data_IF_855582744357
#
_entry.id   IF_855582744357
#
_cell.length_a   1.000
_cell.length_b   1.000
_cell.length_c   1.000
_cell.angle_alpha   90.00
_cell.angle_beta   90.00
_cell.angle_gamma   90.00
#
_symmetry.space_group_name_H-M   'P 1'
#
loop_
_entity.id
_entity.type
_entity.pdbx_description
1 polymer ?
#
# COMPACT_ATOMS: atom_id res chain seq x y z
N UNK A 1 23.81 -19.69 -21.74
CA UNK A 1 22.91 -18.84 -20.52
C UNK A 1 21.72 -18.52 -20.67
N UNK A 2 21.01 -18.28 -19.34
CA UNK A 2 19.54 -17.93 -19.70
C UNK A 2 19.77 -16.37 -19.76
N UNK A 3 18.45 -15.39 -20.05
CA UNK A 3 18.30 -14.21 -20.62
C UNK A 3 17.92 -13.46 -19.03
N UNK A 4 17.60 -12.37 -18.70
CA UNK A 4 17.65 -11.84 -17.72
C UNK A 4 16.31 -11.03 -17.57
N UNK A 5 14.97 -11.38 -16.61
CA UNK A 5 14.24 -10.42 -16.26
C UNK A 5 14.54 -9.23 -15.48
N UNK A 6 14.03 -7.84 -15.99
CA UNK A 6 14.16 -6.69 -15.81
C UNK A 6 12.71 -6.31 -15.35
N UNK A 7 12.18 -5.56 -14.01
CA UNK A 7 11.26 -4.97 -13.71
C UNK A 7 11.31 -3.61 -14.12
N UNK A 8 10.98 -2.87 -14.62
CA UNK A 8 11.29 -1.20 -15.00
C UNK A 8 10.32 -0.63 -14.48
N UNK A 9 10.41 0.22 -13.69
CA UNK A 9 9.68 1.45 -13.14
C UNK A 9 9.39 2.30 -14.40
N UNK A 10 8.43 2.45 -14.59
CA UNK A 10 7.38 3.90 -15.49
C UNK A 10 7.60 4.73 -14.77
N UNK A 11 6.84 6.44 -15.47
CA UNK A 11 6.19 7.57 -14.96
C UNK A 11 5.16 6.73 -14.59
N UNK A 12 4.69 7.80 -13.59
CA UNK A 12 3.06 7.73 -12.71
C UNK A 12 2.47 8.85 -12.82
N UNK A 13 2.84 9.96 -13.95
CA UNK A 13 2.47 11.40 -14.41
C UNK A 13 2.92 12.14 -15.23
N UNK A 14 4.26 12.08 -15.23
CA UNK A 14 5.51 13.34 -15.73
C UNK A 14 6.57 12.22 -16.60
N UNK A 15 6.40 12.50 -17.42
CA UNK A 15 7.40 11.54 -18.46
C UNK A 15 9.36 12.05 -18.00
N UNK A 16 9.38 13.05 -17.68
CA UNK A 16 11.02 13.08 -16.78
C UNK A 16 11.15 12.50 -15.85
N UNK A 17 10.29 11.59 -15.07
CA UNK A 17 10.48 10.90 -13.89
C UNK A 17 11.00 9.17 -14.42
N UNK A 18 11.43 9.20 -15.61
CA UNK A 18 11.61 8.27 -16.33
C UNK A 18 12.99 8.27 -15.90
N UNK A 19 13.63 6.91 -15.59
CA UNK A 19 14.83 7.22 -15.42
C UNK A 19 16.02 6.38 -16.12
N UNK A 20 17.47 7.36 -16.91
CA UNK A 20 18.32 6.97 -17.78
C UNK A 20 18.68 5.69 -18.21
N UNK A 21 18.27 4.83 -16.81
CA UNK A 21 18.69 3.49 -16.81
C UNK A 21 17.41 2.63 -17.33
N UNK A 22 16.23 3.24 -17.11
CA UNK A 22 15.10 2.58 -17.59
C UNK A 22 15.37 2.89 -18.96
N UNK A 23 15.34 3.58 -19.25
CA UNK A 23 15.27 4.40 -20.81
C UNK A 23 16.23 3.07 -21.82
N UNK A 24 17.81 3.10 -20.97
CA UNK A 24 18.72 2.31 -21.89
C UNK A 24 18.40 0.57 -21.98
N UNK A 25 17.71 -0.29 -20.76
CA UNK A 25 17.17 -1.52 -21.11
C UNK A 25 16.19 -1.36 -21.15
N UNK A 26 14.90 -0.23 -21.56
CA UNK A 26 14.07 -0.86 -23.06
C UNK A 26 14.54 -0.79 -24.21
N UNK A 27 15.92 0.11 -24.79
CA UNK A 27 16.26 -0.09 -25.03
C UNK A 27 17.38 -1.44 -25.90
N UNK A 28 17.71 -2.05 -24.57
CA UNK A 28 18.58 -3.35 -24.72
C UNK A 28 17.94 -4.91 -24.85
N UNK A 29 16.57 -4.80 -24.10
CA UNK A 29 16.41 -5.92 -24.26
C UNK A 29 15.65 -6.63 -25.29
N UNK A 30 15.29 -7.72 -26.02
CA UNK A 30 14.54 -8.25 -27.00
C UNK A 30 13.06 -8.22 -26.88
N UNK A 31 12.44 -8.09 -25.97
CA UNK A 31 10.48 -7.48 -25.77
C UNK A 31 10.67 -7.06 -24.64
N UNK A 32 9.19 -6.30 -24.42
CA UNK A 32 8.87 -5.74 -23.12
C UNK A 32 7.19 -6.39 -23.18
N UNK A 33 7.55 -6.89 -21.61
CA UNK A 33 5.94 -7.25 -21.56
C UNK A 33 5.29 -5.99 -20.68
N UNK A 34 4.04 -5.97 -21.19
CA UNK A 34 3.67 -4.75 -20.71
C UNK A 34 2.25 -5.42 -20.21
N UNK A 35 1.11 -4.48 -19.45
CA UNK A 35 0.34 -5.08 -19.00
C UNK A 35 -1.00 -4.48 -19.66
N UNK A 36 -1.02 -3.17 -20.30
CA UNK A 36 -1.74 -2.49 -21.37
C UNK A 36 -0.43 -2.48 -22.79
N UNK A 37 -0.52 -2.79 -23.71
CA UNK A 37 0.84 -2.23 -24.64
C UNK A 37 0.50 -1.50 -25.45
N UNK A 38 -0.83 -0.59 -25.37
CA UNK A 38 -1.19 0.64 -26.45
C UNK A 38 -0.55 1.67 -25.25
N UNK A 39 -0.54 1.61 -23.79
CA UNK A 39 -0.20 2.74 -23.01
C UNK A 39 1.25 3.00 -23.12
N UNK A 40 2.07 1.19 -23.01
CA UNK A 40 2.98 1.40 -22.87
C UNK A 40 3.74 1.85 -24.75
N UNK A 41 3.18 1.57 -25.62
CA UNK A 41 3.41 1.96 -27.01
C UNK A 41 3.76 3.64 -26.99
N UNK A 42 2.86 4.12 -26.39
CA UNK A 42 2.86 5.81 -26.05
C UNK A 42 4.27 6.24 -25.22
N UNK A 43 4.57 5.44 -24.49
CA UNK A 43 5.53 5.67 -23.71
C UNK A 43 6.82 5.58 -24.24
N UNK A 44 7.13 4.44 -25.09
CA UNK A 44 8.04 4.02 -25.92
C UNK A 44 7.90 4.70 -27.02
N UNK A 45 7.01 5.23 -27.90
CA UNK A 45 6.77 6.32 -29.26
C UNK A 45 7.42 7.70 -28.46
N UNK A 46 7.20 8.17 -27.13
CA UNK A 46 7.86 9.64 -26.79
C UNK A 46 9.29 9.52 -26.70
N UNK A 47 10.08 8.17 -26.68
CA UNK A 47 11.34 8.17 -26.00
C UNK A 47 12.03 7.67 -26.99
N UNK A 48 11.37 7.00 -28.34
CA UNK A 48 11.86 6.78 -29.38
C UNK A 48 11.89 5.04 -29.77
N UNK A 49 11.83 4.51 -28.87
CA UNK A 49 12.05 3.16 -28.60
C UNK A 49 11.01 2.53 -29.01
N UNK A 50 11.59 1.44 -30.54
CA UNK A 50 11.00 0.11 -30.79
C UNK A 50 11.31 -1.22 -30.35
N UNK A 51 10.32 -1.61 -29.98
CA UNK A 51 10.47 -3.23 -29.59
C UNK A 51 9.27 -3.78 -29.36
N UNK A 52 9.84 -5.23 -29.38
CA UNK A 52 8.68 -6.16 -29.56
C UNK A 52 7.74 -5.81 -28.41
N UNK A 53 6.38 -5.94 -28.19
CA UNK A 53 5.50 -6.10 -27.02
C UNK A 53 5.00 -7.13 -26.87
N UNK A 54 4.75 -7.88 -25.61
CA UNK A 54 3.99 -8.79 -25.22
C UNK A 54 3.27 -8.50 -24.32
N UNK A 55 2.12 -8.78 -24.78
CA UNK A 55 0.95 -8.58 -23.35
C UNK A 55 0.75 -9.23 -21.84
N UNK A 56 0.72 -8.48 -20.95
CA UNK A 56 1.13 -9.27 -19.61
C UNK A 56 0.05 -8.82 -18.64
N UNK A 57 -1.75 -9.58 -18.78
CA UNK A 57 -2.53 -9.01 -18.27
C UNK A 57 -2.94 -9.98 -16.86
N UNK A 58 -3.55 -9.39 -15.81
CA UNK A 58 -3.69 -10.42 -14.85
C UNK A 58 -4.57 -11.13 -14.79
N UNK A 59 -5.34 -11.55 -16.01
CA UNK A 59 -6.32 -12.61 -16.31
C UNK A 59 -5.91 -13.48 -16.99
N UNK A 60 -4.79 -13.48 -17.87
CA UNK A 60 -3.90 -14.00 -18.62
C UNK A 60 -2.53 -15.07 -18.00
N UNK A 61 -2.25 -14.82 -17.16
CA UNK A 61 -1.06 -14.98 -16.00
C UNK A 61 -0.37 -16.01 -16.51
N UNK A 62 -1.18 -17.03 -16.10
CA UNK A 62 -0.31 -18.93 -16.57
C UNK A 62 0.21 -19.06 -17.17
N UNK A 63 -0.69 -19.10 -18.48
CA UNK A 63 -0.17 -19.44 -19.85
C UNK A 63 0.74 -18.85 -20.29
N UNK A 64 0.81 -17.57 -20.29
CA UNK A 64 1.55 -16.74 -21.09
C UNK A 64 3.19 -16.38 -20.01
N UNK A 65 3.16 -16.00 -19.03
CA UNK A 65 4.27 -16.21 -18.02
C UNK A 65 4.81 -17.58 -18.63
N UNK A 66 4.38 -18.99 -19.04
CA UNK A 66 5.27 -20.11 -19.88
C UNK A 66 6.09 -19.49 -20.71
N UNK A 67 5.61 -18.44 -21.85
CA UNK A 67 6.14 -18.01 -22.95
C UNK A 67 7.04 -17.26 -23.14
N UNK A 68 6.75 -16.37 -21.60
CA UNK A 68 8.25 -15.37 -21.24
C UNK A 68 9.24 -16.24 -20.89
N UNK A 69 8.90 -17.24 -19.85
CA UNK A 69 9.94 -18.27 -18.93
C UNK A 69 10.44 -19.14 -20.10
N UNK A 70 10.35 -19.39 -21.15
CA UNK A 70 10.78 -19.98 -22.27
C UNK A 70 11.81 -19.48 -23.08
N UNK A 71 10.95 -17.69 -23.36
CA UNK A 71 11.77 -17.14 -24.06
C UNK A 71 13.02 -16.50 -23.44
N UNK A 72 13.18 -16.34 -22.02
CA UNK A 72 14.46 -16.23 -21.06
C UNK A 72 15.08 -17.26 -20.66
N UNK A 73 14.95 -18.69 -21.10
CA UNK A 73 15.80 -20.16 -20.98
C UNK A 73 16.25 -19.68 -22.34
N UNK A 74 15.24 -19.36 -23.41
CA UNK A 74 16.33 -19.14 -24.99
C UNK A 74 17.58 -18.29 -24.87
N UNK A 75 17.80 -17.35 -23.82
CA UNK A 75 18.85 -16.50 -23.54
C UNK A 75 18.19 -15.18 -23.98
N UNK A 76 17.18 -14.85 -24.42
CA UNK A 76 16.38 -13.54 -24.29
C UNK A 76 15.90 -12.37 -23.16
N UNK A 77 16.42 -11.17 -23.44
CA UNK A 77 16.12 -10.48 -22.31
C UNK A 77 15.21 -10.10 -22.19
N UNK A 78 14.31 -9.84 -21.47
CA UNK A 78 12.78 -9.23 -21.04
C UNK A 78 13.02 -8.25 -19.89
N UNK A 79 12.06 -7.05 -20.13
CA UNK A 79 11.76 -5.76 -19.39
C UNK A 79 9.84 -5.71 -19.37
N UNK A 80 9.72 -6.24 -17.90
CA UNK A 80 8.14 -6.04 -17.71
C UNK A 80 8.04 -4.73 -17.07
N UNK A 81 7.08 -4.22 -17.52
CA UNK A 81 6.45 -2.56 -17.26
C UNK A 81 5.08 -2.61 -16.48
N UNK A 82 4.73 -2.08 -15.75
CA UNK A 82 2.76 -1.76 -15.41
C UNK A 82 3.00 -0.25 -16.44
N UNK A 83 1.40 -0.16 -16.26
CA UNK A 83 0.62 1.12 -17.00
C UNK A 83 1.69 2.02 -16.65
N UNK A 84 1.99 2.32 -15.11
CA UNK A 84 2.20 3.74 -14.28
C UNK A 84 2.83 2.70 -13.16
N UNK A 85 4.34 3.51 -12.90
CA UNK A 85 4.99 3.00 -11.55
C UNK A 85 5.94 2.04 -11.83
N UNK A 86 5.84 1.07 -10.68
CA UNK A 86 6.72 0.02 -10.30
C UNK A 86 6.19 -1.31 -10.65
N UNK A 87 6.45 -2.06 -11.43
CA UNK A 87 5.79 -2.95 -11.17
C UNK A 87 5.84 -4.31 -10.39
N UNK A 88 4.76 -5.09 -9.87
CA UNK A 88 4.45 -6.17 -8.73
C UNK A 88 4.22 -5.18 -7.49
N UNK A 89 4.10 -4.11 -8.00
CA UNK A 89 3.28 -2.84 -6.53
C UNK A 89 1.95 -2.60 -7.16
N UNK A 90 0.76 -3.34 -6.67
CA UNK A 90 -0.26 -3.46 -6.89
C UNK A 90 -0.71 -3.48 -8.66
N UNK A 91 0.26 -3.93 -9.34
CA UNK A 91 0.00 -4.17 -10.61
C UNK A 91 0.96 -5.35 -10.91
N UNK A 92 0.92 -5.91 -12.21
CA UNK A 92 1.15 -7.31 -12.74
C UNK A 92 2.73 -6.96 -12.53
N UNK A 93 3.22 -8.61 -12.38
CA UNK A 93 4.69 -8.17 -12.37
C UNK A 93 5.38 -9.56 -11.44
N UNK A 94 4.50 -9.31 -10.02
CA UNK A 94 4.95 -10.38 -8.79
C UNK A 94 5.04 -11.27 -9.15
N UNK A 95 4.17 -12.40 -10.50
CA UNK A 95 4.02 -13.82 -10.43
C UNK A 95 5.41 -14.08 -11.26
N UNK A 96 5.59 -13.24 -12.32
CA UNK A 96 6.72 -13.67 -13.73
C UNK A 96 7.71 -13.97 -12.97
N UNK A 97 8.00 -12.58 -12.07
CA UNK A 97 9.32 -12.58 -11.19
C UNK A 97 9.76 -13.85 -9.84
N UNK A 98 8.37 -14.09 -9.39
CA UNK A 98 8.79 -15.62 -8.44
C UNK A 98 8.94 -16.74 -9.25
N UNK A 99 8.31 -17.09 -10.73
CA UNK A 99 8.76 -17.85 -11.46
C UNK A 99 9.96 -17.85 -12.16
N UNK A 100 10.31 -16.29 -12.39
CA UNK A 100 11.87 -16.23 -12.76
C UNK A 100 12.86 -16.94 -11.96
N UNK A 101 12.52 -16.93 -10.68
CA UNK A 101 13.65 -16.48 -9.52
C UNK A 101 13.48 -18.57 -9.03
N UNK A 102 12.37 -19.19 -9.22
CA UNK A 102 12.25 -19.99 -8.98
C UNK A 102 12.91 -21.22 -10.35
N UNK A 103 13.38 -20.85 -11.61
CA UNK A 103 13.76 -20.99 -13.00
C UNK A 103 15.42 -20.93 -12.69
N UNK A 104 15.70 -20.26 -11.81
CA UNK A 104 17.31 -19.91 -11.17
C UNK A 104 17.71 -18.25 -12.26
N UNK A 105 16.96 -17.89 -13.10
CA UNK A 105 16.43 -16.90 -13.69
C UNK A 105 16.92 -15.58 -12.76
N UNK A 106 17.83 -14.44 -13.10
CA UNK A 106 18.29 -13.70 -13.11
C UNK A 106 16.76 -12.38 -13.15
N UNK A 107 16.22 -11.81 -11.82
CA UNK A 107 15.53 -10.89 -11.82
C UNK A 107 16.34 -9.52 -11.10
N UNK A 108 16.59 -8.79 -12.15
CA UNK A 108 16.73 -7.09 -12.01
C UNK A 108 16.06 -5.86 -11.69
N UNK A 109 15.94 -5.34 -10.68
CA UNK A 109 14.73 -4.14 -10.89
C UNK A 109 15.36 -3.26 -11.19
N UNK A 110 14.61 -2.17 -11.81
CA UNK A 110 15.09 -0.95 -12.20
C UNK A 110 14.49 -0.01 -11.57
N UNK A 111 14.85 0.53 -10.48
CA UNK A 111 14.47 1.99 -9.79
C UNK A 111 13.87 2.63 -10.48
N UNK A 112 12.76 3.60 -10.14
CA UNK A 112 11.69 4.72 -10.94
C UNK A 112 10.79 5.25 -9.80
N UNK A 113 9.39 5.56 -10.71
CA UNK A 113 8.43 6.54 -9.75
C UNK A 113 7.63 5.26 -9.60
N UNK A 114 7.83 5.59 -7.75
CA UNK A 114 6.54 4.63 -6.94
C UNK A 114 5.98 5.84 -6.25
N UNK A 115 4.29 5.57 -6.60
CA UNK A 115 3.43 6.52 -6.01
C UNK A 115 3.50 6.41 -4.15
N UNK A 116 3.52 5.45 -3.77
CA UNK A 116 3.30 5.47 -2.28
C UNK A 116 4.86 5.32 -1.64
N UNK A 117 5.61 5.69 -2.19
CA UNK A 117 6.62 5.97 -1.28
C UNK A 117 6.73 7.46 -2.02
N UNK A 118 6.91 8.28 -2.96
CA UNK A 118 6.74 9.74 -3.42
C UNK A 118 5.32 10.20 -2.73
N UNK A 119 4.59 9.87 -2.08
CA UNK A 119 3.06 10.20 -1.43
C UNK A 119 3.54 10.23 0.32
N UNK A 120 4.29 8.84 1.44
CA UNK A 120 4.70 8.93 2.18
C UNK A 120 5.84 9.95 2.62
N UNK A 121 7.10 10.31 1.41
CA UNK A 121 8.00 11.40 1.86
C UNK A 121 7.54 12.83 1.75
N UNK A 122 6.38 13.00 1.34
CA UNK A 122 6.17 14.12 1.02
C UNK A 122 4.49 14.63 2.00
N UNK A 123 4.09 13.28 2.88
CA UNK A 123 3.10 13.54 3.86
C UNK A 123 3.28 14.31 5.25
N UNK A 124 4.71 14.56 5.38
CA UNK A 124 5.04 15.18 6.88
C UNK A 124 4.65 13.93 8.23
N UNK A 125 3.99 12.68 7.73
CA UNK A 125 3.66 11.40 8.63
C UNK A 125 5.27 10.95 8.97
N UNK A 126 5.36 10.31 9.97
CA UNK A 126 6.47 8.44 10.26
C UNK A 126 6.63 8.30 9.17
N UNK A 127 7.86 8.14 8.82
CA UNK A 127 8.78 7.23 7.75
C UNK A 127 9.42 6.02 7.64
N UNK A 128 9.39 5.96 9.19
CA UNK A 128 10.45 4.93 9.51
C UNK A 128 9.81 3.51 9.38
N UNK A 129 8.96 3.46 10.15
CA UNK A 129 8.06 2.13 9.77
C UNK A 129 6.60 2.36 8.64
N UNK A 130 6.02 1.93 8.11
CA UNK A 130 5.08 1.84 7.25
C UNK A 130 3.98 0.49 6.93
N UNK A 131 2.88 0.67 6.96
CA UNK A 131 2.42 -0.62 5.95
C UNK A 131 2.02 -0.27 4.84
N UNK A 132 2.02 -0.44 3.91
CA UNK A 132 1.88 -0.22 2.38
C UNK A 132 0.50 -1.71 2.18
N UNK A 133 -0.82 -1.15 1.73
CA UNK A 133 -2.16 -1.77 1.76
C UNK A 133 -2.25 -1.80 0.51
N UNK A 134 -1.60 -1.21 -0.70
CA UNK A 134 -2.78 -0.94 -2.18
C UNK A 134 -4.14 -0.68 -1.75
N UNK A 135 -4.44 -1.34 -2.83
CA UNK A 135 -6.03 -1.06 -2.83
C UNK A 135 -7.08 -2.00 -1.98
N UNK A 136 -7.59 -1.38 -1.15
CA UNK A 136 -8.49 -2.29 -0.38
C UNK A 136 -9.90 -2.85 -1.02
N UNK A 137 -9.87 -4.15 -0.34
CA UNK A 137 -11.20 -5.07 -1.40
C UNK A 137 -12.66 -4.02 -1.40
N UNK A 138 -12.97 -4.79 -2.87
CA UNK A 138 -14.13 -3.83 -3.70
C UNK A 138 -15.25 -4.27 -2.70
N UNK A 139 -15.36 -5.39 -1.93
CA UNK A 139 -16.33 -6.17 -1.80
C UNK A 139 -16.52 -5.31 -0.29
N UNK A 140 -17.67 -4.94 0.17
CA UNK A 140 -17.82 -3.83 1.22
C UNK A 140 -17.72 -4.60 2.81
N UNK A 141 -17.46 -6.15 2.95
CA UNK A 141 -18.11 -6.74 4.16
C UNK A 141 -16.64 -6.82 4.24
N UNK A 142 -15.36 -7.55 3.31
CA UNK A 142 -14.29 -7.79 3.24
C UNK A 142 -13.43 -6.45 3.48
N UNK A 143 -13.69 -5.16 2.90
CA UNK A 143 -13.23 -3.68 3.01
C UNK A 143 -13.46 -3.53 4.61
N UNK A 144 -14.53 -3.57 5.16
CA UNK A 144 -14.77 -2.96 6.72
C UNK A 144 -14.06 -4.33 7.44
N UNK A 145 -13.98 -5.31 7.37
CA UNK A 145 -13.37 -6.44 8.23
C UNK A 145 -11.74 -5.96 8.24
N UNK A 146 -11.38 -5.64 6.79
CA UNK A 146 -10.02 -4.93 6.76
C UNK A 146 -9.52 -3.74 7.36
N UNK A 147 -10.49 -2.89 7.40
CA UNK A 147 -10.27 -1.98 8.54
C UNK A 147 -10.44 -1.60 9.61
N UNK A 148 -11.43 -2.35 10.27
CA UNK A 148 -11.28 -2.70 11.62
C UNK A 148 -9.90 -3.89 11.88
N UNK A 149 -9.10 -4.52 10.81
CA UNK A 149 -7.82 -4.97 11.08
C UNK A 149 -6.85 -3.87 11.22
N UNK A 150 -6.52 -2.93 10.71
CA UNK A 150 -5.35 -2.32 10.52
C UNK A 150 -5.94 -0.58 11.27
N UNK A 151 -7.14 -0.60 12.22
CA UNK A 151 -7.89 0.41 12.91
C UNK A 151 -6.82 0.44 14.10
N UNK A 152 -5.99 -0.56 14.72
CA UNK A 152 -5.10 0.02 15.92
C UNK A 152 -3.83 -0.27 15.62
N UNK A 153 -3.41 -0.03 13.81
CA UNK A 153 -2.01 -0.16 13.37
C UNK A 153 -1.28 1.35 13.89
N UNK A 154 -0.18 0.78 14.93
CA UNK A 154 0.92 1.70 15.14
C UNK A 154 1.31 2.53 13.86
N UNK A 155 2.05 1.78 12.91
CA UNK A 155 2.77 2.87 12.04
C UNK A 155 2.19 3.24 10.98
N UNK A 156 2.40 3.74 10.04
CA UNK A 156 1.50 5.16 9.00
C UNK A 156 1.15 4.09 8.17
N UNK A 157 0.16 4.27 7.80
CA UNK A 157 -0.79 3.23 6.84
C UNK A 157 -0.70 3.74 5.18
N UNK A 158 -0.65 3.42 4.18
CA UNK A 158 -0.82 3.59 2.94
C UNK A 158 -1.79 3.31 2.36
N UNK A 159 -2.76 3.47 1.31
CA UNK A 159 -3.89 3.03 0.63
C UNK A 159 -3.87 3.75 -0.56
N UNK A 160 -3.83 3.22 -1.26
CA UNK A 160 -4.66 3.46 -2.73
C UNK A 160 -6.25 3.73 -2.98
N UNK A 161 -6.69 4.58 -2.93
CA UNK A 161 -7.86 4.87 -2.78
C UNK A 161 -8.37 5.85 -3.82
N UNK A 162 -10.01 5.02 -4.07
CA UNK A 162 -10.84 6.03 -4.90
C UNK A 162 -11.65 7.14 -4.39
N UNK A 163 -11.71 8.40 -5.14
CA UNK A 163 -12.13 9.42 -4.32
C UNK A 163 -13.93 9.46 -3.83
N UNK A 164 -14.66 8.61 -4.13
CA UNK A 164 -15.94 8.46 -3.51
C UNK A 164 -16.00 7.49 -2.14
N UNK A 165 -14.83 6.64 -1.88
CA UNK A 165 -14.48 5.64 -1.01
C UNK A 165 -13.92 6.38 0.25
N UNK A 166 -13.21 7.36 0.15
CA UNK A 166 -12.63 8.41 1.02
C UNK A 166 -13.29 7.74 2.65
N UNK A 167 -14.34 8.55 2.09
CA UNK A 167 -15.26 8.33 3.42
C UNK A 167 -15.60 7.10 4.30
N UNK A 168 -15.86 6.44 3.77
CA UNK A 168 -16.29 4.92 3.96
C UNK A 168 -15.08 4.27 4.98
N UNK A 169 -14.05 4.65 4.16
CA UNK A 169 -12.40 4.25 5.25
C UNK A 169 -12.42 5.31 5.98
N UNK A 170 -12.67 6.46 6.42
CA UNK A 170 -11.98 7.36 7.25
C UNK A 170 -12.80 6.81 8.66
N UNK A 171 -14.06 6.83 8.37
CA UNK A 171 -15.50 6.52 9.74
C UNK A 171 -15.17 5.51 10.33
N UNK A 172 -14.42 4.25 9.80
CA UNK A 172 -14.10 3.44 10.46
C UNK A 172 -12.36 3.56 11.60
N UNK A 173 -11.56 4.49 10.84
CA UNK A 173 -10.11 4.49 11.36
C UNK A 173 -10.02 5.23 12.95
N UNK A 174 -10.89 6.27 13.06
CA UNK A 174 -11.04 6.75 14.02
C UNK A 174 -10.48 8.33 13.66
N UNK A 175 -9.62 9.32 14.83
CA UNK A 175 -9.63 10.49 14.56
C UNK A 175 -8.06 10.37 14.55
N UNK A 176 -7.16 10.51 13.74
CA UNK A 176 -5.85 10.55 13.20
C UNK A 176 -5.34 11.74 12.51
N UNK A 177 -4.49 12.36 12.34
CA UNK A 177 -3.81 12.64 11.05
C UNK A 177 -4.03 11.78 9.16
N UNK A 178 -4.24 12.64 8.89
CA UNK A 178 -4.45 12.35 7.20
C UNK A 178 -4.03 13.02 6.32
N UNK A 179 -3.13 12.57 5.35
CA UNK A 179 -2.92 13.15 3.63
C UNK A 179 -3.45 12.35 2.95
N UNK A 180 -4.43 12.89 2.22
CA UNK A 180 -4.79 13.10 0.77
C UNK A 180 -3.57 13.50 -0.11
N UNK A 181 -2.94 12.44 -0.74
CA UNK A 181 -2.00 12.94 -2.29
C UNK A 181 -3.00 12.98 -3.43
N UNK A 182 -3.12 13.11 -4.04
CA UNK A 182 -3.87 13.58 -5.13
C UNK A 182 -2.88 13.72 -6.43
N UNK A 183 -3.18 12.68 -7.38
CA UNK A 183 -2.42 13.51 -9.11
C UNK A 183 -0.90 13.71 -8.74
N UNK A 184 -0.36 12.87 -8.03
CA UNK A 184 1.40 12.77 -7.52
C UNK A 184 1.76 12.75 -9.19
N UNK A 185 3.01 13.76 -9.27
CA UNK A 185 3.78 14.41 -10.70
C UNK A 185 2.93 15.00 -12.04
N UNK A 186 1.57 14.88 -11.47
CA UNK A 186 0.86 15.51 -12.75
C UNK A 186 0.73 17.13 -12.17
N UNK A 187 0.01 17.96 -13.62
CA UNK A 187 -0.47 19.38 -13.22
C UNK A 187 -1.17 19.40 -12.10
N UNK A 188 -1.72 18.33 -11.54
CA UNK A 188 -2.61 19.34 -10.62
C UNK A 188 -2.46 18.62 -8.72
N UNK A 189 -0.91 18.49 -8.87
CA UNK A 189 -0.56 17.67 -7.72
C UNK A 189 -0.76 18.00 -6.87
N UNK A 190 -1.48 17.54 -5.20
CA UNK A 190 -2.17 18.06 -4.40
C UNK A 190 -1.65 17.63 -3.17
N UNK A 191 -1.29 17.73 -2.10
CA UNK A 191 -1.61 17.28 -0.22
C UNK A 191 -1.97 18.13 -0.27
N UNK A 192 -3.42 17.22 0.61
CA UNK A 192 -4.34 17.93 1.40
C UNK A 192 -4.20 17.19 2.92
N UNK A 193 -3.37 18.05 3.65
CA UNK A 193 -3.72 17.55 4.91
C UNK A 193 -4.87 17.78 6.34
N UNK A 194 -4.71 17.19 7.01
CA UNK A 194 -5.87 17.69 8.11
C UNK A 194 -6.29 16.95 9.51
N UNK A 195 -7.03 16.63 9.64
CA UNK A 195 -7.77 15.61 10.16
C UNK A 195 -9.24 15.15 9.46
N UNK A 196 -10.15 13.91 10.07
CA UNK A 196 -10.95 13.20 9.25
C UNK A 196 -11.87 14.09 8.60
N UNK A 197 -12.82 14.96 9.52
CA UNK A 197 -13.83 15.38 9.17
C UNK A 197 -13.07 16.86 7.97
N UNK A 198 -12.04 17.24 8.19
CA UNK A 198 -11.50 18.12 7.03
C UNK A 198 -11.00 17.67 5.92
N UNK A 199 -10.91 16.14 5.51
CA UNK A 199 -10.52 15.91 4.37
C UNK A 199 -11.70 14.70 3.64
N UNK A 200 -12.57 14.97 4.42
CA UNK A 200 -13.82 14.44 4.02
C UNK A 200 -14.42 15.98 3.49
N UNK A 201 -14.49 16.54 3.96
CA UNK A 201 -15.08 17.87 3.30
C UNK A 201 -14.23 18.16 1.62
N UNK A 202 -12.87 18.39 2.25
CA UNK A 202 -12.42 18.82 1.06
C UNK A 202 -12.16 17.39 -0.04
N UNK A 203 -12.56 15.84 0.05
CA UNK A 203 -12.80 15.16 -0.62
C UNK A 203 -13.93 14.83 -1.48
N UNK A 204 -14.98 15.41 -1.44
CA UNK A 204 -16.79 15.55 -2.19
C UNK A 204 -16.01 15.68 -3.49
N UNK A 205 -15.86 16.80 -4.11
CA UNK A 205 -15.60 16.88 -5.55
C UNK A 205 -14.67 16.48 -6.08
N UNK A 206 -13.67 15.72 -5.56
CA UNK A 206 -12.03 15.88 -6.45
C UNK A 206 -12.20 14.13 -7.43
N UNK A 207 -11.81 14.66 -8.16
CA UNK A 207 -11.23 13.38 -9.06
C UNK A 207 -9.41 12.92 -9.52
N UNK A 208 -9.22 12.06 -10.12
CA UNK A 208 -7.73 11.43 -10.12
C UNK A 208 -7.77 10.25 -9.20
N UNK A 209 -6.60 10.06 -9.47
CA UNK A 209 -6.06 8.81 -8.75
C UNK A 209 -5.47 9.37 -7.34
N UNK A 210 -5.94 8.90 -5.95
CA UNK A 210 -5.39 9.71 -5.12
C UNK A 210 -5.00 8.44 -4.31
N UNK A 211 -3.79 8.71 -3.10
CA UNK A 211 -2.73 8.11 -2.06
C UNK A 211 -3.95 8.88 -0.84
N UNK A 212 -4.23 7.85 -0.04
CA UNK A 212 -4.51 7.91 1.77
C UNK A 212 -3.64 7.53 2.61
N UNK A 213 -2.67 8.46 2.81
CA UNK A 213 -1.93 8.53 4.51
C UNK A 213 -2.27 8.48 5.47
N UNK A 214 -1.94 7.92 6.40
CA UNK A 214 -2.73 7.57 8.03
C UNK A 214 -1.65 7.57 8.86
N UNK A 215 -1.60 8.66 10.22
CA UNK A 215 -0.54 8.63 10.70
C UNK A 215 -1.19 7.07 11.54
N UNK A 216 0.00 6.40 12.40
CA UNK A 216 -0.22 5.60 13.19
C UNK A 216 -1.31 5.76 14.25
N UNK A 217 -1.82 4.31 14.69
CA UNK A 217 -2.38 4.70 15.85
C UNK A 217 -2.03 4.99 17.49
N UNK A 218 -2.23 6.14 17.77
CA UNK A 218 -1.23 6.11 19.39
C UNK A 218 -2.31 5.52 20.66
N UNK A 219 -3.51 4.76 20.36
CA UNK A 219 -4.43 4.35 21.18
C UNK A 219 -3.48 2.87 21.36
N UNK A 220 -3.10 2.49 20.87
CA UNK A 220 -2.90 0.65 20.64
C UNK A 220 -1.01 1.05 21.77
N UNK A 221 -0.48 2.00 21.84
CA UNK A 221 0.76 2.74 22.55
C UNK A 221 0.11 2.68 23.74
N UNK A 222 -1.20 3.23 24.03
CA UNK A 222 -1.63 3.24 25.30
C UNK A 222 -2.20 1.83 26.15
N UNK A 223 -3.01 1.28 24.94
CA UNK A 223 -3.27 0.11 25.37
C UNK A 223 -2.11 -1.24 26.24
N UNK A 224 -1.37 -1.71 25.29
CA UNK A 224 0.07 -2.14 25.07
C UNK A 224 0.87 -1.43 26.82
N UNK A 225 0.87 -0.09 27.03
CA UNK A 225 1.40 0.60 28.25
C UNK A 225 0.71 -0.04 30.09
N UNK A 226 -1.22 0.62 29.58
CA UNK A 226 -1.84 -0.25 30.16
C UNK A 226 -1.73 -1.65 30.81
N UNK A 227 -1.56 -2.45 29.53
CA UNK A 227 -1.27 -3.99 29.79
C UNK A 227 0.36 -4.11 31.09
N UNK A 228 1.01 -3.51 30.75
CA UNK A 228 2.45 -3.62 31.68
C UNK A 228 1.76 -3.20 33.20
N UNK A 229 0.99 -2.38 33.40
CA UNK A 229 0.74 -2.38 34.56
C UNK A 229 -0.02 -3.20 35.88
N UNK A 230 0.19 -3.24 36.75
CA UNK A 230 -0.66 -4.06 37.96
C UNK A 230 -2.14 -4.02 37.73
N UNK A 231 -2.93 -4.76 37.62
CA UNK A 231 -4.44 -4.45 37.64
C UNK A 231 -5.03 -3.45 38.54
N UNK A 232 -4.28 -3.63 39.70
CA UNK A 232 -5.08 -2.22 40.49
C UNK A 232 -4.34 -0.93 39.86
N UNK A 233 -3.61 -0.43 39.26
CA UNK A 233 -2.80 0.70 38.80
C UNK A 233 -3.70 0.76 37.49
N UNK A 234 -4.35 -0.27 36.60
CA UNK A 234 -4.67 -0.09 35.56
C UNK A 234 -6.33 0.38 36.19
N UNK A 235 -6.57 -0.45 36.93
CA UNK A 235 -8.23 0.03 37.26
C UNK A 235 -8.37 2.04 38.00
N UNK A 236 -7.12 2.02 38.57
CA UNK A 236 -6.71 3.79 39.30
C UNK A 236 -6.87 4.51 37.76
N UNK A 237 -6.02 3.76 36.96
CA UNK A 237 -6.25 4.70 35.56
C UNK A 237 -7.49 5.03 34.87
N UNK A 238 -8.60 4.23 34.67
CA UNK A 238 -9.85 3.88 34.12
C UNK A 238 -10.47 4.70 35.71
N UNK A 239 -10.48 4.68 36.46
CA UNK A 239 -11.26 5.09 37.93
C UNK A 239 -11.39 6.63 38.16
N UNK A 240 -10.14 7.32 37.57
CA UNK A 240 -9.78 8.71 37.66
C UNK A 240 -10.16 9.39 36.41
N UNK A 241 -10.87 8.54 35.35
CA UNK A 241 -11.53 9.25 34.24
C UNK A 241 -12.99 9.03 34.14
N UNK A 242 -13.50 8.49 35.40
CA UNK A 242 -14.69 8.71 35.81
C UNK A 242 -16.26 7.50 35.64
N UNK A 243 -15.12 6.03 35.24
CA UNK A 243 -15.77 5.49 34.78
C UNK A 243 -16.35 4.11 36.06
N UNK A 244 -17.44 3.44 36.00
CA UNK A 244 -18.00 3.10 36.95
C UNK A 244 -17.34 1.59 37.02
N UNK A 245 -17.35 0.97 37.90
CA UNK A 245 -16.44 -0.39 38.48
C UNK A 245 -16.79 -1.48 37.62
N UNK A 246 -18.28 -1.62 36.90
CA UNK A 246 -18.68 -2.39 35.59
C UNK A 246 -18.16 -2.03 34.13
N UNK A 247 -17.56 -1.07 33.95
CA UNK A 247 -17.28 -0.51 32.77
C UNK A 247 -15.49 -0.95 32.81
N UNK A 248 -14.81 -0.36 33.82
CA UNK A 248 -13.41 -0.34 34.31
C UNK A 248 -13.06 -2.11 34.28
N UNK A 249 -14.08 -3.01 34.65
CA UNK A 249 -13.58 -4.42 34.74
C UNK A 249 -13.87 -4.87 33.43
N UNK A 250 -14.67 -4.34 32.67
CA UNK A 250 -14.96 -4.76 30.75
C UNK A 250 -14.04 -4.05 30.07
N UNK A 251 -13.53 -2.84 30.68
CA UNK A 251 -12.05 -2.58 29.53
C UNK A 251 -10.81 -3.15 30.02
N UNK A 252 -10.44 -3.08 31.09
CA UNK A 252 -9.61 -3.76 31.28
C UNK A 252 -9.54 -5.35 30.75
N UNK A 253 -10.38 -6.20 30.87
CA UNK A 253 -10.20 -7.20 30.22
C UNK A 253 -10.28 -7.58 28.81
N UNK A 254 -11.00 -6.29 28.01
CA UNK A 254 -10.41 -6.10 26.28
C UNK A 254 -9.24 -6.00 26.22
N UNK A 255 -8.35 -5.15 27.15
CA UNK A 255 -7.33 -4.08 26.63
C UNK A 255 -6.36 -5.59 26.91
N UNK A 256 -6.40 -6.45 27.90
CA UNK A 256 -5.39 -7.29 28.51
C UNK A 256 -6.06 -8.79 27.41
N UNK A 257 -7.22 -8.80 26.69
CA UNK A 257 -7.54 -9.56 25.77
C UNK A 257 -7.86 -11.08 26.85
N UNK A 258 -7.93 -11.17 28.22
CA UNK A 258 -8.86 -12.25 28.99
C UNK A 258 -10.27 -11.77 29.43
N UNK A 259 -10.55 -13.21 30.09
CA UNK A 259 -12.02 -13.55 30.51
C UNK A 259 -12.49 -12.21 31.64
N UNK A 260 -13.56 -11.76 31.02
CA UNK A 260 -14.19 -10.69 31.75
C UNK A 260 -14.50 -10.96 33.37
N UNK A 261 -14.61 -12.62 33.51
CA UNK A 261 -14.70 -13.27 34.84
C UNK A 261 -13.28 -13.67 35.83
N UNK A 262 -12.40 -13.03 35.02
CA UNK A 262 -11.32 -13.12 35.47
C UNK A 262 -11.01 -11.92 36.22
N UNK A 263 -11.13 -10.83 35.71
CA UNK A 263 -10.99 -9.85 36.08
C UNK A 263 -11.89 -9.46 36.79
N UNK A 264 -13.30 -9.71 36.94
CA UNK A 264 -13.93 -9.71 38.25
C UNK A 264 -13.69 -10.06 39.42
N UNK A 265 -13.24 -11.51 39.01
CA UNK A 265 -12.91 -12.50 40.52
C UNK A 265 -11.75 -11.80 41.18
N UNK A 266 -10.64 -10.98 40.92
CA UNK A 266 -9.62 -10.10 41.17
C UNK A 266 -9.91 -9.26 42.15
N UNK A 267 -11.10 -8.88 41.35
CA UNK A 267 -11.24 -7.32 42.45
C UNK A 267 -12.53 -7.71 43.45
N UNK A 268 -13.24 -9.41 43.43
CA UNK A 268 -14.14 -9.49 44.48
C UNK A 268 -13.16 -10.26 45.79
N UNK A 269 -11.84 -10.41 45.72
CA UNK A 269 -10.98 -11.43 46.32
C UNK A 269 -10.83 -10.24 47.10
N UNK A 270 -10.62 -8.92 46.84
CA UNK A 270 -10.02 -8.10 47.77
C UNK A 270 -11.02 -6.68 48.27
#
# INVERSE_FOLDING_TARGET
>A
MSGKLYLVATPIGNLEDITLRALRILKEVDYIAAEDTRNTLKLLNHFEIKKPLISNHRHNEENRENGLIEKLKEGKNIAVVSDAGTPGISDPGEVIARRAIEENIDVIPIPGACAAINALIASGLDTKEFVFLGFLPLNKKLRKEKLEEIKNETKTLIIYEAPHKIKDSLDIIGNRKIVLAREITKIHEEFIRGNIDEIIEKSENLKGEMILLIEGSHEANNENILNNLSLDEHYNVYEKQGLSKKEIIKKIAKDRGVNKNEIYQYFLEK
#
